data_IF_585587278837
#
_entry.id   IF_585587278837
#
_cell.length_a   1.000
_cell.length_b   1.000
_cell.length_c   1.000
_cell.angle_alpha   90.00
_cell.angle_beta   90.00
_cell.angle_gamma   90.00
#
_symmetry.space_group_name_H-M   'P 1'
#
loop_
_entity.id
_entity.type
_entity.pdbx_description
1 polymer ?
#
# COMPACT_ATOMS: atom_id res chain seq x y z
N UNK A 1 18.80 20.82 25.58
CA UNK A 1 18.69 20.60 24.28
C UNK A 1 18.05 19.30 23.96
N UNK A 2 16.94 19.66 23.30
CA UNK A 2 15.91 18.05 22.91
C UNK A 2 16.33 17.68 21.53
N UNK A 3 16.61 16.20 21.73
CA UNK A 3 17.13 15.08 21.05
C UNK A 3 15.91 14.60 20.45
N UNK A 4 15.56 14.65 19.01
CA UNK A 4 15.18 14.13 17.88
C UNK A 4 15.54 12.81 17.78
N UNK A 5 14.17 12.02 17.81
CA UNK A 5 14.09 10.61 17.46
C UNK A 5 12.84 10.40 16.82
N UNK A 6 13.62 9.57 15.25
CA UNK A 6 13.14 9.26 14.10
C UNK A 6 12.96 8.06 14.19
N UNK A 7 11.48 6.99 14.28
CA UNK A 7 11.25 6.08 14.33
C UNK A 7 10.26 5.65 13.03
N UNK A 8 11.22 4.42 12.02
CA UNK A 8 10.53 3.75 11.71
C UNK A 8 10.66 2.05 11.82
N UNK A 9 9.40 1.60 11.78
CA UNK A 9 9.08 0.11 11.87
C UNK A 9 8.04 -0.49 10.88
N UNK A 10 8.46 -1.55 10.52
CA UNK A 10 7.36 -2.60 9.54
C UNK A 10 6.52 -2.96 10.50
N UNK A 11 6.43 -2.58 11.56
CA UNK A 11 5.19 -3.11 12.62
C UNK A 11 4.69 -4.67 12.71
N UNK A 12 5.82 -5.28 11.82
CA UNK A 12 5.43 -6.73 12.23
C UNK A 12 5.70 -7.57 13.15
N UNK A 13 6.72 -6.53 14.40
CA UNK A 13 6.60 -7.26 15.59
C UNK A 13 6.23 -5.95 17.06
N UNK A 14 5.52 -5.45 16.65
CA UNK A 14 4.51 -4.22 17.37
C UNK A 14 5.77 -3.36 18.52
N UNK A 15 6.87 -3.13 17.41
CA UNK A 15 8.11 -2.74 18.23
C UNK A 15 7.76 -1.05 17.92
N UNK A 16 6.86 -0.30 16.95
CA UNK A 16 6.52 0.96 17.13
C UNK A 16 5.66 0.98 18.36
N UNK A 17 4.46 0.25 18.61
CA UNK A 17 3.72 0.19 20.25
C UNK A 17 4.56 0.52 21.05
N UNK A 18 5.20 -0.64 21.40
CA UNK A 18 5.92 -0.67 22.33
C UNK A 18 7.37 0.20 22.91
N UNK A 19 7.42 1.27 21.95
CA UNK A 19 8.31 2.38 21.85
C UNK A 19 7.54 3.21 22.35
N UNK A 20 6.28 3.42 21.74
CA UNK A 20 5.23 4.48 21.99
C UNK A 20 4.89 4.61 23.46
N UNK A 21 4.54 3.27 24.21
CA UNK A 21 4.49 3.02 25.10
C UNK A 21 5.44 3.14 26.23
N UNK A 22 6.88 2.83 26.29
CA UNK A 22 7.80 3.79 26.66
C UNK A 22 7.51 4.73 26.57
N UNK A 23 7.60 5.47 25.77
CA UNK A 23 7.81 6.49 26.26
C UNK A 23 6.68 8.00 26.47
N UNK A 24 5.55 7.23 26.53
CA UNK A 24 4.91 7.67 26.87
C UNK A 24 4.64 7.52 28.70
N UNK A 25 5.30 5.84 28.95
CA UNK A 25 5.35 5.95 29.88
C UNK A 25 6.71 6.78 30.98
N UNK A 26 7.34 7.27 30.43
CA UNK A 26 8.32 8.06 31.07
C UNK A 26 7.87 9.71 30.63
N UNK A 27 6.85 9.81 30.14
CA UNK A 27 6.37 11.35 30.30
C UNK A 27 6.78 12.03 29.33
N UNK A 28 7.80 11.43 28.23
CA UNK A 28 8.50 12.28 27.15
C UNK A 28 6.88 12.86 26.26
N UNK A 29 7.75 14.23 26.13
CA UNK A 29 6.68 15.05 25.34
C UNK A 29 6.81 14.33 23.65
N UNK A 30 5.56 13.29 23.04
CA UNK A 30 5.58 13.27 22.06
C UNK A 30 4.62 14.07 20.92
N UNK A 31 5.31 14.22 19.69
CA UNK A 31 4.70 14.81 18.85
C UNK A 31 4.81 13.82 17.32
N UNK A 32 3.62 14.01 17.22
CA UNK A 32 3.54 12.79 16.12
C UNK A 32 3.61 13.61 14.22
N UNK A 33 4.49 13.89 14.00
CA UNK A 33 4.98 14.30 12.91
C UNK A 33 4.56 13.97 11.85
N UNK A 34 3.29 14.35 10.57
CA UNK A 34 3.32 13.83 10.11
C UNK A 34 3.22 14.60 8.41
N UNK A 35 4.74 14.53 7.99
CA UNK A 35 5.53 15.54 7.11
C UNK A 35 5.17 14.78 5.69
N UNK A 36 3.91 14.14 5.43
CA UNK A 36 4.18 13.76 4.85
C UNK A 36 5.19 12.61 3.76
N UNK A 37 5.86 12.50 4.58
CA UNK A 37 7.06 11.15 4.57
C UNK A 37 6.46 9.59 4.66
N UNK A 38 5.61 8.93 3.57
CA UNK A 38 5.49 8.24 3.48
C UNK A 38 6.21 6.92 2.76
N UNK A 39 5.79 5.94 4.03
CA UNK A 39 7.79 4.55 4.02
C UNK A 39 7.42 4.32 2.67
N UNK A 40 8.60 3.25 2.39
CA UNK A 40 9.06 2.53 1.18
C UNK A 40 7.94 1.59 1.52
N UNK A 41 7.43 0.82 1.19
CA UNK A 41 6.84 -0.72 0.84
C UNK A 41 7.44 -1.92 0.12
N UNK A 42 8.12 -2.93 1.04
CA UNK A 42 9.03 -3.91 0.38
C UNK A 42 8.24 -5.15 0.55
N UNK A 43 7.59 -5.75 -0.52
CA UNK A 43 7.41 -7.08 -1.11
C UNK A 43 8.15 -7.94 -1.76
N UNK A 44 8.16 -9.36 -1.78
CA UNK A 44 9.31 -9.60 -2.60
C UNK A 44 9.59 -9.65 -3.77
N UNK A 45 9.59 -9.30 -4.58
CA UNK A 45 10.24 -9.03 -6.31
C UNK A 45 9.81 -7.74 -6.07
N UNK A 46 8.96 -6.46 -5.38
CA UNK A 46 8.28 -5.72 -5.22
C UNK A 46 8.33 -4.24 -4.71
N UNK A 47 8.82 -3.08 -5.10
CA UNK A 47 9.24 -2.31 -3.95
C UNK A 47 8.56 -0.98 -4.39
N UNK A 48 7.37 -0.29 -3.24
CA UNK A 48 7.29 0.77 -3.85
C UNK A 48 7.55 1.92 -3.09
N UNK A 49 8.35 3.16 -3.61
CA UNK A 49 8.79 4.32 -2.68
C UNK A 49 7.91 5.43 -3.22
N UNK A 50 6.98 5.15 -2.15
CA UNK A 50 5.74 6.30 -2.28
C UNK A 50 6.34 7.85 -2.06
N UNK A 51 7.40 8.17 -1.33
CA UNK A 51 7.54 9.81 -1.17
C UNK A 51 8.10 10.24 -2.59
N UNK A 52 8.64 9.30 -3.94
CA UNK A 52 9.35 9.23 -5.14
C UNK A 52 8.10 8.85 -5.94
N UNK A 53 7.19 8.06 -5.69
CA UNK A 53 6.06 7.81 -6.53
C UNK A 53 6.79 6.58 -7.53
N UNK A 54 7.54 5.89 -7.01
CA UNK A 54 7.80 5.34 -8.09
C UNK A 54 8.15 3.30 -7.31
N UNK A 55 7.67 2.82 -8.70
CA UNK A 55 7.92 1.09 -8.77
C UNK A 55 8.66 0.89 -9.19
N UNK A 56 9.49 -0.10 -7.92
CA UNK A 56 10.29 -1.38 -8.86
C UNK A 56 9.43 -2.75 -8.81
N UNK A 57 10.11 -3.70 -9.77
CA UNK A 57 10.07 -4.83 -9.85
C UNK A 57 11.13 -5.27 -10.46
N UNK A 58 11.67 -6.28 -9.80
CA UNK A 58 13.02 -6.99 -9.95
C UNK A 58 13.86 -6.19 -10.03
N UNK A 59 13.99 -5.21 -9.56
CA UNK A 59 15.16 -4.05 -9.32
C UNK A 59 14.95 -3.22 -10.58
N UNK A 60 14.15 -3.28 -11.42
CA UNK A 60 13.53 -2.52 -12.76
C UNK A 60 12.76 -1.08 -12.64
N UNK A 61 12.36 -0.33 -12.95
CA UNK A 61 11.21 0.73 -12.14
C UNK A 61 10.26 0.30 -13.85
N UNK A 62 9.00 0.18 -13.11
CA UNK A 62 7.63 0.14 -13.18
C UNK A 62 7.48 1.03 -13.79
N UNK A 63 6.80 1.76 -14.75
CA UNK A 63 6.09 2.98 -15.39
C UNK A 63 4.41 2.79 -14.92
N UNK A 64 3.79 3.39 -14.31
CA UNK A 64 2.50 3.20 -13.73
C UNK A 64 1.79 4.25 -14.20
N UNK A 65 0.27 4.26 -14.29
CA UNK A 65 -0.56 5.91 -14.70
C UNK A 65 -0.97 5.96 -13.34
N UNK A 66 -1.73 6.89 -13.42
CA UNK A 66 -1.53 7.92 -11.89
C UNK A 66 -2.80 6.81 -11.12
N UNK A 67 -3.51 6.06 -12.36
CA UNK A 67 -4.94 5.15 -11.58
C UNK A 67 -3.98 3.73 -11.29
N UNK A 68 -3.11 3.99 -11.70
CA UNK A 68 -2.80 2.37 -11.79
C UNK A 68 -1.93 2.21 -10.50
N UNK A 69 -1.10 3.39 -9.92
CA UNK A 69 0.11 3.50 -8.57
C UNK A 69 -1.02 3.91 -7.83
N UNK A 70 -2.38 4.86 -7.95
CA UNK A 70 -3.38 4.83 -6.44
C UNK A 70 -3.48 3.49 -6.03
N UNK A 71 -4.22 2.80 -7.17
CA UNK A 71 -4.81 1.30 -7.16
C UNK A 71 -4.16 0.66 -6.26
N UNK A 72 -2.76 0.98 -6.76
CA UNK A 72 -1.74 -0.42 -5.85
C UNK A 72 -1.12 0.28 -4.91
N UNK A 73 -1.11 1.39 -4.59
CA UNK A 73 -0.74 1.64 -3.03
C UNK A 73 -1.42 1.53 -2.33
N UNK A 74 -3.09 1.91 -2.66
CA UNK A 74 -4.18 1.48 -1.29
C UNK A 74 -4.25 0.33 -1.06
N UNK A 75 -4.44 -0.71 -2.42
CA UNK A 75 -4.45 -2.70 -2.03
C UNK A 75 -2.72 -2.77 -1.31
N UNK A 76 -1.64 -2.56 -1.56
CA UNK A 76 -0.73 -3.01 -0.75
C UNK A 76 -0.61 -2.39 0.52
N UNK A 77 -0.78 -0.98 0.99
CA UNK A 77 -1.22 -0.36 2.30
C UNK A 77 -1.96 -1.03 3.18
N UNK A 78 -3.01 -1.92 2.88
CA UNK A 78 -3.67 -2.84 3.63
C UNK A 78 -4.01 -4.50 3.20
N UNK A 79 -2.39 -4.87 3.52
CA UNK A 79 -2.10 -6.62 2.74
C UNK A 79 -3.28 -7.12 3.41
N UNK A 80 -3.41 -8.48 2.88
CA UNK A 80 -4.61 -8.92 3.70
C UNK A 80 -6.06 -8.52 3.75
N UNK A 81 -6.32 -7.74 3.47
CA UNK A 81 -7.78 -7.17 3.70
C UNK A 81 -8.45 -7.13 2.43
N UNK A 82 -9.51 -7.67 2.25
CA UNK A 82 -10.54 -7.78 1.10
C UNK A 82 -10.96 -6.36 0.99
N UNK A 83 -10.82 -5.95 -0.74
CA UNK A 83 -11.26 -4.56 -1.02
C UNK A 83 -12.18 -4.87 -1.33
N UNK A 84 -13.55 -4.17 -1.31
CA UNK A 84 -14.59 -4.62 -2.61
C UNK A 84 -13.99 -3.44 -3.93
N UNK A 85 -14.69 -3.47 -4.82
CA UNK A 85 -14.59 -2.66 -6.05
C UNK A 85 -14.70 -1.17 -5.77
N UNK A 86 -15.81 -1.26 -5.08
CA UNK A 86 -16.62 0.09 -4.80
C UNK A 86 -15.68 0.69 -4.16
N UNK A 87 -15.16 0.33 -3.01
CA UNK A 87 -14.52 1.16 -1.80
C UNK A 87 -12.88 1.10 -2.42
N UNK A 88 -12.38 0.36 -3.28
CA UNK A 88 -10.84 1.00 -4.54
C UNK A 88 -11.57 2.25 -5.36
N UNK A 89 -12.72 2.26 -5.97
CA UNK A 89 -13.13 2.96 -7.03
C UNK A 89 -13.30 4.39 -5.67
N UNK A 90 -13.73 4.39 -5.08
CA UNK A 90 -14.18 5.53 -4.03
C UNK A 90 -12.79 6.13 -3.40
N UNK A 91 -12.14 5.27 -3.03
CA UNK A 91 -10.41 5.69 -2.77
C UNK A 91 -9.72 6.71 -3.81
N UNK A 92 -10.16 5.72 -4.95
CA UNK A 92 -8.88 5.98 -5.80
C UNK A 92 -9.43 7.09 -7.09
N UNK A 93 -10.71 7.16 -7.04
CA UNK A 93 -11.11 7.99 -8.55
C UNK A 93 -11.81 9.33 -7.14
N UNK A 94 -12.15 9.13 -5.83
CA UNK A 94 -12.63 10.42 -4.98
C UNK A 94 -14.12 10.20 -5.37
N UNK A 95 -15.11 9.96 -6.29
CA UNK A 95 -16.01 10.41 -6.71
C UNK A 95 -16.86 9.10 -6.06
N UNK A 96 -18.23 9.37 -5.93
CA UNK A 96 -19.20 8.18 -5.44
C UNK A 96 -19.46 7.23 -6.73
N UNK A 97 -19.65 6.06 -6.42
CA UNK A 97 -19.11 4.69 -7.45
C UNK A 97 -20.77 4.33 -7.95
N UNK A 98 -21.44 4.88 -9.17
CA UNK A 98 -22.73 4.62 -9.24
C UNK A 98 -22.63 3.30 -10.34
N UNK A 99 -20.89 3.62 -11.27
CA UNK A 99 -21.16 2.35 -12.52
C UNK A 99 -20.04 2.22 -12.92
N UNK A 100 -19.35 2.02 -12.20
CA UNK A 100 -17.70 2.10 -12.57
C UNK A 100 -16.80 0.91 -12.01
N UNK A 101 -17.44 -0.14 -11.84
CA UNK A 101 -16.80 -1.38 -11.87
C UNK A 101 -15.60 -1.74 -12.70
N UNK A 102 -16.18 -1.84 -14.43
CA UNK A 102 -15.45 -2.09 -15.21
C UNK A 102 -13.76 -0.90 -14.92
N UNK A 103 -14.17 -0.09 -14.82
CA UNK A 103 -12.60 1.02 -14.80
C UNK A 103 -11.85 0.49 -13.27
N UNK A 104 -12.41 -0.31 -12.41
CA UNK A 104 -11.14 -1.24 -11.64
C UNK A 104 -10.62 -2.20 -12.22
N UNK A 105 -12.03 -2.84 -12.71
CA UNK A 105 -11.15 -3.91 -13.24
C UNK A 105 -9.93 -3.71 -14.70
N UNK A 106 -10.19 -2.94 -15.03
CA UNK A 106 -9.83 -2.54 -16.43
C UNK A 106 -8.39 -2.13 -15.33
N UNK A 107 -8.49 -1.39 -14.58
CA UNK A 107 -6.89 -1.21 -13.86
C UNK A 107 -6.53 -1.92 -13.08
N UNK A 108 -7.01 -3.01 -12.45
CA UNK A 108 -6.27 -4.28 -11.95
C UNK A 108 -5.69 -4.67 -13.01
N UNK A 109 -6.56 -4.74 -14.22
CA UNK A 109 -5.89 -5.77 -15.06
C UNK A 109 -4.70 -5.06 -15.57
N UNK A 110 -4.49 -4.19 -16.11
CA UNK A 110 -3.56 -3.26 -16.39
C UNK A 110 -2.22 -3.24 -15.15
N UNK A 111 -2.72 -3.26 -14.19
CA UNK A 111 -1.44 -3.25 -13.05
C UNK A 111 -0.41 -4.51 -13.51
N UNK A 112 -1.82 -6.08 -12.70
CA UNK A 112 -1.22 -6.94 -13.04
C UNK A 112 -0.48 -7.27 -14.16
N UNK A 113 -0.24 -6.88 -15.49
CA UNK A 113 0.50 -6.91 -16.72
C UNK A 113 1.64 -6.31 -16.69
N UNK A 114 1.72 -5.19 -15.59
CA UNK A 114 3.42 -4.57 -15.34
C UNK A 114 3.73 -4.79 -13.92
N UNK A 115 3.29 -5.47 -12.96
CA UNK A 115 3.65 -6.19 -12.12
C UNK A 115 3.64 -7.30 -11.48
N UNK A 116 3.08 -7.70 -11.82
CA UNK A 116 2.84 -9.66 -11.53
C UNK A 116 4.10 -10.27 -12.45
N UNK A 117 4.86 -10.96 -11.86
CA UNK A 117 5.59 -12.29 -12.72
C UNK A 117 4.61 -13.12 -14.00
N UNK A 118 3.57 -13.42 -13.68
CA UNK A 118 2.86 -14.24 -14.16
C UNK A 118 1.23 -13.39 -13.77
N UNK A 119 0.36 -12.19 -15.03
CA UNK A 119 -0.57 -11.83 -15.03
C UNK A 119 -1.84 -12.64 -14.59
N UNK A 120 -1.41 -14.06 -15.24
CA UNK A 120 -2.85 -15.03 -15.14
C UNK A 120 -2.82 -15.87 -13.79
N UNK A 121 -1.56 -15.74 -13.33
CA UNK A 121 -1.48 -16.12 -11.90
C UNK A 121 -0.98 -15.05 -10.87
N UNK A 122 -1.39 -14.03 -10.45
CA UNK A 122 -1.24 -13.01 -9.60
C UNK A 122 -0.54 -13.72 -7.98
N UNK A 123 0.42 -13.08 -8.29
CA UNK A 123 1.16 -13.27 -6.61
C UNK A 123 0.69 -12.12 -6.17
N UNK A 124 0.87 -11.03 -6.55
CA UNK A 124 0.22 -9.64 -4.99
C UNK A 124 -0.71 -9.39 -5.85
N UNK A 125 -1.62 -9.07 -6.01
CA UNK A 125 -2.71 -9.01 -6.48
C UNK A 125 -3.94 -9.76 -6.60
N UNK A 126 -4.94 -10.44 -5.56
CA UNK A 126 -5.40 -11.57 -5.74
C UNK A 126 -6.97 -11.36 -5.43
N UNK A 127 -7.91 -11.70 -6.59
CA UNK A 127 -8.94 -11.69 -6.77
C UNK A 127 -9.82 -12.40 -5.81
N UNK A 128 -10.81 -11.81 -4.86
CA UNK A 128 -11.61 -12.57 -4.36
C UNK A 128 -12.90 -12.45 -4.68
N UNK A 129 -13.19 -13.88 -5.26
CA UNK A 129 -14.62 -13.59 -6.38
C UNK A 129 -15.71 -13.49 -5.72
N UNK A 130 -16.62 -12.96 -6.35
CA UNK A 130 -17.96 -12.15 -5.73
C UNK A 130 -17.62 -10.80 -4.98
N UNK A 131 -15.94 -10.76 -4.42
CA UNK A 131 -16.15 -10.03 -3.17
C UNK A 131 -15.55 -8.52 -3.76
N UNK A 132 -13.75 -9.48 -4.01
CA UNK A 132 -13.21 -7.62 -4.62
C UNK A 132 -11.92 -8.41 -4.78
N UNK A 133 -10.91 -7.22 -4.32
CA UNK A 133 -9.74 -8.11 -4.30
C UNK A 133 -8.63 -8.08 -3.35
N UNK A 134 -7.50 -8.68 -2.86
CA UNK A 134 -6.86 -7.91 -1.70
C UNK A 134 -5.25 -8.39 -2.14
N UNK A 135 -4.40 -7.69 -1.44
CA UNK A 135 -3.04 -7.31 -1.78
C UNK A 135 -2.17 -8.87 -1.29
N UNK A 136 -1.49 -9.79 -0.94
CA UNK A 136 -0.88 -10.83 -0.73
C UNK A 136 -0.10 -10.04 0.27
N UNK A 137 -0.20 -10.84 1.81
CA UNK A 137 0.97 -10.42 2.89
C UNK A 137 1.78 -11.56 3.20
N UNK A 138 2.49 -11.96 1.99
CA UNK A 138 3.90 -11.98 2.21
C UNK A 138 3.94 -13.82 2.06
N UNK A 139 2.72 -14.83 1.84
CA UNK A 139 2.39 -15.54 1.56
C UNK A 139 3.21 -16.49 0.66
#
# INVERSE_FOLDING_TARGET
MDKLIIIRTDNQNNLYEQIISLITANQAKMETMSFGVFPTLFFPGLEIRQSQRRVFRGGEEVNLTRLEYSTLVFLASNPGIVLTQTQIFEAVWNMDSDSCHSSVVNVIYNLRKKIEPDSKNPTYIKTVLGIGYKFASGE
#
